data_IF_987111303083
#
_entry.id   IF_987111303083
#
_cell.length_a   1.000
_cell.length_b   1.000
_cell.length_c   1.000
_cell.angle_alpha   90.00
_cell.angle_beta   90.00
_cell.angle_gamma   90.00
#
_symmetry.space_group_name_H-M   'P 1'
#
loop_
_entity.id
_entity.type
_entity.pdbx_description
1 polymer ?
#
# COMPACT_ATOMS: atom_id res chain seq x y z
N UNK A 1 -0.85 56.92 -86.92
CA UNK A 1 -2.04 56.82 -86.69
C UNK A 1 -2.49 56.78 -85.50
N UNK A 2 -3.36 57.44 -84.90
CA UNK A 2 -4.09 56.63 -83.60
C UNK A 2 -4.13 56.03 -82.12
N UNK A 3 -3.53 56.76 -80.73
CA UNK A 3 -3.89 57.19 -80.12
C UNK A 3 -4.91 56.43 -79.40
N UNK A 4 -4.57 55.85 -78.62
CA UNK A 4 -6.02 55.32 -77.36
C UNK A 4 -5.40 55.14 -76.01
N UNK A 5 -4.97 55.63 -75.20
CA UNK A 5 -5.82 55.99 -73.75
C UNK A 5 -5.33 54.26 -73.09
N UNK A 6 -4.45 54.84 -72.30
CA UNK A 6 -3.84 55.40 -71.07
C UNK A 6 -5.00 55.81 -70.31
N UNK A 7 -5.48 54.75 -69.40
CA UNK A 7 -6.29 54.99 -68.23
C UNK A 7 -6.88 53.62 -67.49
N UNK A 8 -6.66 52.74 -66.49
CA UNK A 8 -7.20 51.88 -65.76
C UNK A 8 -6.22 51.64 -64.72
N UNK A 9 -5.18 52.26 -64.19
CA UNK A 9 -4.09 52.09 -63.70
C UNK A 9 -4.55 52.98 -61.66
N UNK A 10 -5.71 52.70 -61.24
CA UNK A 10 -6.41 52.89 -60.25
C UNK A 10 -7.37 51.52 -59.88
N UNK A 11 -7.94 51.50 -58.63
CA UNK A 11 -8.96 50.61 -58.22
C UNK A 11 -8.48 49.13 -57.61
N UNK A 12 -8.21 49.05 -56.74
CA UNK A 12 -8.50 47.58 -56.30
C UNK A 12 -7.61 46.42 -54.81
N UNK A 13 -6.83 47.73 -54.03
CA UNK A 13 -6.68 47.31 -53.23
C UNK A 13 -8.00 47.06 -52.23
N UNK A 14 -8.33 45.97 -52.65
CA UNK A 14 -9.39 44.94 -51.38
C UNK A 14 -8.53 44.38 -50.14
N UNK A 15 -8.61 44.92 -49.10
CA UNK A 15 -8.12 44.27 -48.37
C UNK A 15 -8.49 42.81 -47.65
N UNK A 16 -7.25 42.05 -47.43
CA UNK A 16 -7.52 40.95 -46.83
C UNK A 16 -8.35 41.05 -45.14
N UNK A 17 -9.28 41.00 -44.77
CA UNK A 17 -10.30 41.27 -43.84
C UNK A 17 -10.11 39.36 -43.74
N UNK A 18 -8.76 39.10 -43.02
CA UNK A 18 -9.07 37.61 -42.55
C UNK A 18 -9.50 37.89 -41.34
N UNK A 19 -10.68 37.40 -41.39
CA UNK A 19 -11.65 37.28 -40.23
C UNK A 19 -11.08 36.24 -39.43
N UNK A 20 -10.29 36.44 -38.47
CA UNK A 20 -9.26 35.88 -36.98
C UNK A 20 -10.20 35.33 -36.16
N UNK A 21 -10.87 34.12 -36.28
CA UNK A 21 -11.82 33.42 -35.61
C UNK A 21 -10.92 33.37 -34.11
N UNK A 22 -11.75 33.66 -33.21
CA UNK A 22 -10.71 33.65 -31.99
C UNK A 22 -10.64 32.52 -31.35
N UNK A 23 -9.39 31.93 -31.41
CA UNK A 23 -8.60 30.28 -30.65
C UNK A 23 -10.11 29.91 -30.35
N UNK A 24 -10.71 29.02 -30.60
CA UNK A 24 -11.51 28.09 -29.13
C UNK A 24 -10.76 28.00 -27.84
N UNK A 25 -11.12 28.12 -27.16
CA UNK A 25 -10.45 27.72 -25.62
C UNK A 25 -9.88 25.98 -25.62
N UNK A 26 -8.76 26.06 -26.03
CA UNK A 26 -8.08 25.22 -26.11
C UNK A 26 -8.00 23.99 -24.88
N UNK A 27 -8.53 23.12 -24.82
CA UNK A 27 -7.90 22.51 -23.06
C UNK A 27 -7.03 22.66 -22.40
N UNK A 28 -6.73 23.52 -21.32
CA UNK A 28 -5.45 23.77 -20.86
C UNK A 28 -4.89 21.83 -20.56
N UNK A 29 -3.43 21.37 -21.06
CA UNK A 29 -3.33 19.92 -20.75
C UNK A 29 -2.69 20.60 -19.16
N UNK A 30 -4.19 19.49 -18.33
CA UNK A 30 -3.85 19.22 -17.32
C UNK A 30 -1.91 18.96 -16.81
N UNK A 31 -1.44 20.00 -16.25
CA UNK A 31 -0.14 19.99 -15.82
C UNK A 31 0.18 18.32 -15.56
N UNK A 32 1.51 17.95 -15.92
CA UNK A 32 2.18 16.72 -16.31
C UNK A 32 2.12 16.24 -14.07
N UNK A 33 1.89 15.14 -14.16
CA UNK A 33 1.90 15.24 -12.62
C UNK A 33 3.35 15.13 -12.65
N UNK A 34 3.46 15.86 -11.34
CA UNK A 34 4.99 15.90 -10.52
C UNK A 34 5.84 14.33 -10.51
N UNK A 35 7.20 13.95 -10.17
CA UNK A 35 7.46 13.03 -10.68
C UNK A 35 7.28 12.14 -9.67
N UNK A 36 6.89 12.58 -8.43
CA UNK A 36 6.61 11.13 -7.04
C UNK A 36 5.27 11.21 -7.37
N UNK A 37 4.24 12.11 -8.10
CA UNK A 37 2.90 11.40 -7.56
C UNK A 37 2.95 10.41 -8.98
N UNK A 38 3.65 10.86 -9.94
CA UNK A 38 3.44 9.96 -11.03
C UNK A 38 4.46 7.97 -10.82
N UNK A 39 5.53 8.04 -9.66
CA UNK A 39 6.34 7.43 -9.35
C UNK A 39 5.62 6.22 -8.42
N UNK A 40 4.38 7.37 -7.41
CA UNK A 40 3.52 6.87 -6.61
C UNK A 40 2.62 5.75 -7.70
N UNK A 41 1.61 6.30 -8.61
CA UNK A 41 0.89 5.92 -9.50
C UNK A 41 1.86 4.73 -10.30
N UNK A 42 2.50 4.64 -10.46
CA UNK A 42 3.20 3.55 -11.45
C UNK A 42 3.63 2.92 -10.24
N UNK A 43 3.50 2.78 -9.13
CA UNK A 43 3.75 1.95 -7.95
C UNK A 43 5.60 1.38 -7.94
N UNK A 44 6.11 2.45 -8.03
CA UNK A 44 7.89 2.71 -7.87
C UNK A 44 8.03 3.37 -6.50
N UNK A 45 7.09 4.06 -6.08
CA UNK A 45 7.01 4.87 -4.84
C UNK A 45 5.87 4.27 -3.95
N UNK A 46 6.13 3.78 -2.56
CA UNK A 46 4.82 3.96 -1.55
C UNK A 46 3.99 5.01 -1.32
N UNK A 47 2.59 5.02 -1.84
CA UNK A 47 1.78 6.16 -1.73
C UNK A 47 1.90 6.23 0.63
N UNK A 48 2.00 7.39 0.24
CA UNK A 48 2.24 7.90 2.13
C UNK A 48 0.81 7.68 2.22
N UNK A 49 -0.14 7.91 1.13
CA UNK A 49 -2.00 7.84 1.90
C UNK A 49 -2.52 6.49 1.86
N UNK A 50 -1.35 5.52 1.24
CA UNK A 50 -1.99 4.17 1.33
C UNK A 50 -2.04 3.57 2.86
N UNK A 51 -3.03 3.53 3.32
CA UNK A 51 -3.49 3.20 4.80
C UNK A 51 -2.83 1.63 4.87
N UNK A 52 -3.43 0.43 3.61
CA UNK A 52 -3.21 -0.80 3.64
C UNK A 52 -1.95 -1.20 4.21
N UNK A 53 -2.22 -2.26 5.29
CA UNK A 53 -1.18 -2.83 5.78
C UNK A 53 -1.80 -4.52 5.12
N UNK A 54 -2.81 -4.69 4.77
CA UNK A 54 -3.09 -5.85 4.10
C UNK A 54 -1.89 -6.80 3.13
N UNK A 55 -1.83 -8.06 3.75
CA UNK A 55 -0.54 -8.80 2.45
C UNK A 55 0.20 -9.84 3.60
N UNK A 56 1.02 -10.65 2.92
CA UNK A 56 1.83 -11.61 3.94
C UNK A 56 3.03 -11.09 3.78
N UNK A 57 4.16 -10.81 4.91
CA UNK A 57 5.09 -10.77 5.47
C UNK A 57 5.82 -11.52 5.86
N UNK A 58 7.46 -11.73 5.56
CA UNK A 58 8.30 -12.46 6.14
C UNK A 58 9.60 -12.02 6.11
N UNK A 59 9.92 -13.27 6.94
CA UNK A 59 11.49 -13.38 7.10
C UNK A 59 12.35 -14.85 7.49
N UNK A 60 12.94 -15.11 6.30
CA UNK A 60 13.22 -16.28 6.96
C UNK A 60 11.60 -17.54 7.03
N UNK A 61 12.09 -18.15 7.80
CA UNK A 61 10.60 -19.41 8.69
C UNK A 61 9.71 -17.91 9.07
N UNK A 62 9.74 -17.10 9.44
CA UNK A 62 8.78 -16.22 10.29
C UNK A 62 7.76 -15.45 9.52
N UNK A 63 6.69 -15.65 10.13
CA UNK A 63 5.41 -15.30 8.77
C UNK A 63 4.44 -14.14 9.60
N UNK A 64 4.53 -13.17 9.08
CA UNK A 64 2.55 -12.33 9.35
C UNK A 64 1.31 -12.22 8.09
N UNK A 65 0.73 -12.76 8.38
CA UNK A 65 -0.40 -12.10 7.41
C UNK A 65 -0.82 -11.53 8.23
N UNK A 66 -1.69 -10.36 7.18
CA UNK A 66 -2.70 -9.28 7.92
C UNK A 66 -3.67 -9.28 6.47
N UNK A 67 -5.16 -9.59 6.77
CA UNK A 67 -6.05 -9.47 6.12
C UNK A 67 -6.99 -8.29 6.48
N UNK A 68 -8.44 -7.90 5.16
CA UNK A 68 -9.33 -7.17 6.01
C UNK A 68 -9.98 -7.99 6.71
N UNK A 69 -10.79 -6.90 7.35
CA UNK A 69 -11.94 -7.59 8.04
C UNK A 69 -12.66 -6.86 9.46
N UNK A 70 -14.09 -6.62 8.59
CA UNK A 70 -15.09 -5.47 8.81
C UNK A 70 -14.75 -4.59 8.85
N UNK A 71 -14.31 -3.80 10.18
CA UNK A 71 -13.97 -2.28 10.69
C UNK A 71 -12.66 -2.35 10.96
N UNK A 72 -11.79 -3.84 11.02
CA UNK A 72 -10.59 -4.11 11.23
C UNK A 72 -9.45 -4.60 10.12
N UNK A 73 -8.75 -4.96 10.41
CA UNK A 73 -7.86 -6.04 9.70
C UNK A 73 -7.33 -7.21 11.15
N UNK A 74 -7.31 -8.71 10.62
CA UNK A 74 -6.99 -9.75 11.05
C UNK A 74 -5.49 -10.16 10.66
N UNK A 75 -5.04 -10.36 12.00
CA UNK A 75 -3.62 -10.39 12.25
C UNK A 75 -3.07 -11.70 12.25
N UNK A 76 -2.14 -12.67 11.73
CA UNK A 76 -1.44 -13.76 11.96
C UNK A 76 -0.26 -14.37 11.97
N UNK A 77 0.30 -14.38 13.37
CA UNK A 77 1.35 -14.28 13.35
C UNK A 77 2.58 -15.99 13.82
N UNK A 78 3.26 -16.12 13.21
CA UNK A 78 4.18 -17.38 13.61
C UNK A 78 5.84 -17.61 13.33
N UNK A 79 6.27 -17.59 13.78
CA UNK A 79 7.87 -17.74 14.32
C UNK A 79 8.24 -18.97 14.71
N UNK A 80 9.50 -19.38 13.79
CA UNK A 80 10.17 -21.06 13.93
C UNK A 80 11.46 -20.54 13.96
N UNK A 81 12.18 -21.06 15.38
CA UNK A 81 12.93 -21.42 15.89
C UNK A 81 13.72 -22.45 15.28
N UNK A 82 12.93 -23.49 15.08
CA UNK A 82 13.49 -24.89 14.41
C UNK A 82 13.66 -25.78 16.40
N UNK A 83 13.55 -27.08 15.86
CA UNK A 83 13.41 -28.04 17.22
C UNK A 83 12.12 -27.81 17.94
N UNK A 84 11.37 -27.60 17.37
CA UNK A 84 9.60 -27.37 17.85
C UNK A 84 9.80 -26.22 18.91
N UNK A 85 10.44 -25.01 18.44
CA UNK A 85 10.62 -23.87 19.13
C UNK A 85 9.68 -22.74 18.33
N UNK A 86 8.21 -22.76 18.77
CA UNK A 86 8.07 -21.80 17.84
C UNK A 86 7.11 -21.05 18.16
N UNK A 87 6.14 -19.94 17.44
CA UNK A 87 5.35 -18.74 17.88
C UNK A 87 4.20 -19.31 17.27
N UNK A 88 2.93 -19.16 17.60
CA UNK A 88 1.74 -18.78 16.62
C UNK A 88 0.69 -18.42 17.33
N UNK A 89 0.22 -16.93 16.65
CA UNK A 89 -0.90 -16.46 17.40
C UNK A 89 -1.86 -16.18 16.11
N UNK A 90 -3.49 -15.91 16.83
CA UNK A 90 -4.48 -15.24 15.42
C UNK A 90 -4.98 -14.46 16.49
N UNK A 91 -5.29 -12.47 15.76
CA UNK A 91 -5.86 -11.70 16.37
C UNK A 91 -6.02 -10.94 15.58
N UNK A 92 -6.46 -9.64 16.32
CA UNK A 92 -6.92 -8.24 15.39
C UNK A 92 -5.61 -6.92 15.50
N UNK A 93 -5.40 -6.31 14.48
CA UNK A 93 -4.54 -5.20 14.12
C UNK A 93 -5.54 -4.27 13.72
N UNK A 94 -5.63 -3.17 14.49
CA UNK A 94 -5.83 -1.63 14.19
C UNK A 94 -4.87 -1.17 13.86
N UNK A 95 -4.40 0.07 12.87
CA UNK A 95 -3.49 1.40 12.56
C UNK A 95 -3.64 2.56 12.93
N UNK A 96 -2.79 3.14 13.39
CA UNK A 96 -3.36 4.98 13.60
C UNK A 96 -1.48 5.40 13.24
N UNK A 97 -1.60 5.78 12.13
CA UNK A 97 -0.26 6.22 11.51
C UNK A 97 0.83 5.14 11.19
N UNK A 98 2.10 5.16 12.20
CA UNK A 98 2.62 3.78 12.18
C UNK A 98 2.71 2.98 13.47
N UNK A 99 1.42 3.31 14.28
CA UNK A 99 1.29 2.34 15.35
C UNK A 99 0.62 1.32 15.23
N UNK A 100 0.86 0.05 15.67
CA UNK A 100 -0.11 -1.33 15.19
C UNK A 100 -0.74 -1.37 16.53
N UNK A 101 -1.79 -1.63 16.75
CA UNK A 101 -2.06 -2.19 17.82
C UNK A 101 -2.60 -4.02 17.72
N UNK A 102 -1.93 -4.66 18.07
CA UNK A 102 -2.18 -5.89 18.15
C UNK A 102 -2.82 -6.24 19.22
N UNK A 103 -3.96 -7.64 18.30
CA UNK A 103 -4.36 -8.54 20.13
C UNK A 103 -4.05 -9.78 19.46
N UNK A 104 -3.88 -10.70 20.08
CA UNK A 104 -3.63 -12.02 20.38
C UNK A 104 -4.87 -12.53 20.96
N UNK A 105 -5.48 -13.45 19.83
CA UNK A 105 -6.98 -13.84 21.23
C UNK A 105 -6.67 -15.71 21.66
N UNK A 106 -5.71 -16.09 21.48
CA UNK A 106 -5.07 -17.20 21.84
C UNK A 106 -4.72 -16.90 23.31
N UNK A 107 -4.27 -15.90 23.65
CA UNK A 107 -3.86 -15.82 24.95
C UNK A 107 -4.14 -13.96 25.34
N UNK A 108 -5.09 -14.55 26.40
CA UNK A 108 -5.60 -12.86 27.71
C UNK A 108 -4.62 -12.11 27.86
N UNK A 109 -4.59 -10.60 27.61
CA UNK A 109 -3.44 -9.82 27.83
C UNK A 109 -2.19 -9.93 27.34
N UNK A 110 -2.19 -10.52 25.68
CA UNK A 110 -0.95 -10.34 24.71
C UNK A 110 -1.77 -9.70 24.35
N UNK A 111 -1.76 -8.22 24.20
CA UNK A 111 -2.44 -6.69 23.39
C UNK A 111 -0.58 -6.24 23.61
N UNK A 112 -0.24 -5.61 22.28
CA UNK A 112 0.88 -4.39 22.47
C UNK A 112 0.79 -3.89 21.35
N UNK A 113 1.61 -3.20 21.10
CA UNK A 113 1.90 -1.79 20.25
C UNK A 113 3.35 -2.32 19.14
N UNK A 114 3.11 -2.95 17.97
CA UNK A 114 4.11 -2.72 16.71
C UNK A 114 4.20 -1.31 16.03
N UNK A 115 5.47 -1.87 14.96
CA UNK A 115 5.48 -0.09 13.78
C UNK A 115 5.56 -0.91 12.93
N UNK A 116 5.16 -0.08 11.74
CA UNK A 116 4.72 -0.12 10.38
C UNK A 116 5.43 0.84 10.15
N UNK A 117 6.80 0.53 8.90
CA UNK A 117 7.63 0.96 8.66
C UNK A 117 7.32 0.58 6.89
N UNK A 118 6.27 1.59 6.19
CA UNK A 118 5.86 1.05 5.34
C UNK A 118 5.83 0.35 4.86
N UNK A 119 6.95 -0.90 4.21
CA UNK A 119 5.93 -2.47 3.80
C UNK A 119 7.03 -3.32 4.96
N UNK A 120 7.54 -2.88 6.40
CA UNK A 120 8.01 -3.74 7.22
C UNK A 120 6.37 -3.73 8.66
N UNK A 121 7.16 -4.68 9.15
CA UNK A 121 5.80 -5.21 10.72
C UNK A 121 6.94 -5.31 11.77
N UNK A 122 7.31 -4.23 12.85
CA UNK A 122 8.26 -4.17 13.55
C UNK A 122 7.49 -4.65 15.27
N UNK A 123 8.04 -5.91 15.80
CA UNK A 123 7.26 -5.87 17.15
C UNK A 123 8.41 -5.74 17.95
N UNK A 124 7.81 -5.19 19.09
CA UNK A 124 8.70 -4.32 20.20
C UNK A 124 9.81 -5.45 20.67
N UNK A 125 10.88 -5.14 21.30
CA UNK A 125 11.56 -5.89 21.88
C UNK A 125 11.45 -6.76 23.41
N UNK A 126 10.00 -5.78 23.62
CA UNK A 126 9.85 -6.92 25.33
C UNK A 126 8.21 -6.49 25.03
N UNK A 127 7.76 -8.12 24.97
CA UNK A 127 6.40 -8.00 24.59
C UNK A 127 5.58 -8.40 26.37
N UNK A 128 4.09 -8.54 26.52
CA UNK A 128 3.59 -9.13 28.10
C UNK A 128 3.73 -10.05 28.16
N UNK A 129 3.76 -10.54 29.21
CA UNK A 129 4.09 -12.43 29.91
C UNK A 129 2.74 -13.36 29.26
N UNK A 130 1.96 -12.75 28.99
CA UNK A 130 0.73 -13.41 28.42
C UNK A 130 1.21 -13.88 27.17
N UNK A 131 2.14 -13.36 26.03
CA UNK A 131 2.43 -13.75 24.69
C UNK A 131 3.28 -15.40 25.11
N UNK A 132 3.55 -15.50 25.97
CA UNK A 132 4.60 -16.87 26.02
C UNK A 132 3.46 -17.98 25.80
N UNK A 133 2.15 -17.93 26.16
CA UNK A 133 1.47 -18.76 26.08
C UNK A 133 1.31 -19.05 24.67
N UNK A 134 1.52 -18.39 23.93
CA UNK A 134 1.61 -18.61 22.39
C UNK A 134 2.54 -19.24 21.71
N UNK A 135 3.58 -19.76 22.89
CA UNK A 135 4.84 -19.86 22.36
C UNK A 135 4.85 -20.79 23.00
N UNK A 136 6.13 -22.36 22.44
CA UNK A 136 6.68 -23.42 22.69
C UNK A 136 8.14 -23.36 23.12
N UNK A 137 8.18 -24.12 24.05
CA UNK A 137 9.55 -23.65 25.02
C UNK A 137 10.07 -22.62 24.99
N UNK A 138 11.55 -21.88 24.25
CA UNK A 138 11.93 -20.47 24.55
C UNK A 138 11.68 -19.88 23.10
N UNK A 139 10.42 -20.01 21.82
CA UNK A 139 10.66 -19.16 21.35
C UNK A 139 10.02 -18.05 21.62
N UNK A 140 9.67 -16.86 20.74
CA UNK A 140 9.54 -15.51 21.41
C UNK A 140 8.86 -14.92 20.11
N UNK A 141 7.80 -13.82 20.45
CA UNK A 141 7.50 -13.04 19.43
C UNK A 141 8.46 -11.82 19.54
N UNK A 142 9.05 -11.52 20.40
CA UNK A 142 10.13 -10.02 20.74
C UNK A 142 10.83 -9.69 19.92
N UNK A 143 10.68 -8.49 19.08
CA UNK A 143 11.93 -8.10 17.82
C UNK A 143 11.87 -8.95 17.15
N UNK A 144 10.27 -9.76 16.74
CA UNK A 144 10.14 -10.02 15.22
C UNK A 144 10.35 -8.45 14.26
N UNK A 145 10.30 -8.77 12.98
CA UNK A 145 11.00 -8.13 12.03
C UNK A 145 10.51 -8.47 10.92
N UNK A 146 9.67 -8.23 10.34
CA UNK A 146 9.21 -8.69 8.82
C UNK A 146 8.86 -7.67 7.66
N UNK A 147 9.55 -8.32 6.31
CA UNK A 147 9.00 -7.59 5.37
C UNK A 147 7.76 -7.96 4.69
N UNK A 148 7.10 -6.96 3.51
CA UNK A 148 5.94 -7.32 3.14
C UNK A 148 6.92 -8.43 1.66
N UNK A 149 6.26 -9.50 1.72
CA UNK A 149 6.47 -10.19 0.53
C UNK A 149 5.33 -10.35 -0.60
N UNK A 150 3.81 -9.69 -0.05
CA UNK A 150 2.84 -9.86 -1.14
C UNK A 150 1.74 -8.82 -0.77
N UNK A 151 1.07 -7.84 -1.53
CA UNK A 151 -0.39 -7.13 -1.09
C UNK A 151 -1.55 -8.60 -1.43
N UNK A 152 -0.77 -9.60 -1.62
CA UNK A 152 -2.01 -10.50 -2.31
C UNK A 152 -3.32 -11.17 -0.84
N UNK A 153 -4.36 -10.36 -0.52
CA UNK A 153 -5.14 -11.21 0.48
C UNK A 153 -5.23 -12.71 0.22
N UNK A 154 -5.42 -13.14 -1.22
CA UNK A 154 -5.76 -14.57 -1.48
C UNK A 154 -4.50 -15.47 -0.48
N UNK A 155 -3.32 -14.33 -0.78
CA UNK A 155 -2.02 -15.36 -0.50
C UNK A 155 -2.33 -15.40 1.01
N UNK A 156 -2.11 -13.99 1.50
CA UNK A 156 -2.08 -13.74 3.11
C UNK A 156 -2.74 -14.45 3.97
N UNK A 157 -4.25 -14.78 3.69
CA UNK A 157 -5.58 -15.52 3.91
C UNK A 157 -4.98 -17.45 4.02
N UNK A 158 -3.70 -17.65 3.54
CA UNK A 158 -3.55 -19.29 3.59
C UNK A 158 -2.40 -19.41 4.27
N UNK A 159 -2.27 -18.37 4.90
CA UNK A 159 -0.71 -18.37 5.91
C UNK A 159 -1.09 -19.41 7.04
N UNK A 160 -0.80 -20.52 7.04
CA UNK A 160 -0.61 -21.66 8.24
C UNK A 160 0.79 -21.58 9.09
N UNK A 161 0.12 -22.45 10.45
CA UNK A 161 0.98 -22.65 11.25
C UNK A 161 1.66 -24.49 11.02
N UNK A 162 2.51 -24.60 12.00
CA UNK A 162 2.99 -26.33 11.24
C UNK A 162 1.91 -27.55 12.12
N UNK A 163 1.10 -26.69 12.28
CA UNK A 163 -0.34 -27.50 12.72
C UNK A 163 -1.43 -27.67 11.31
N UNK A 164 -1.70 -26.72 10.27
CA UNK A 164 -1.77 -26.66 9.83
C UNK A 164 -2.94 -25.69 9.67
N UNK A 165 -3.19 -25.23 10.90
CA UNK A 165 -4.26 -24.13 11.31
C UNK A 165 -3.92 -23.17 10.51
N UNK A 166 -5.08 -22.09 9.80
CA UNK A 166 -5.23 -20.97 9.06
C UNK A 166 -5.33 -19.93 10.03
N UNK A 167 -4.06 -18.97 9.74
CA UNK A 167 -3.71 -17.72 11.04
C UNK A 167 -4.63 -16.27 10.82
N UNK A 168 -4.72 -16.16 9.51
CA UNK A 168 -5.83 -15.33 9.07
C UNK A 168 -7.03 -15.69 8.25
N UNK A 169 -7.81 -16.25 8.79
CA UNK A 169 -9.12 -16.63 8.18
C UNK A 169 -10.00 -15.51 8.67
N UNK A 170 -9.95 -14.81 7.31
CA UNK A 170 -10.98 -13.52 7.70
C UNK A 170 -12.82 -13.76 8.27
N UNK A 171 -13.14 -13.30 9.19
CA UNK A 171 -14.70 -13.48 9.50
C UNK A 171 -15.24 -13.44 8.06
N UNK A 172 -16.15 -14.44 8.25
CA UNK A 172 -17.27 -14.54 7.05
C UNK A 172 -18.66 -13.74 7.02
#
# INVERSE_FOLDING_TARGET
MRAALAVLLALGLAGCSGESKPPSPQPRPSAAPDLESAAIAAGVIADPANTDITGLYARDTDRICVVPDQLNYRIGAFVDYGDQQSCSGSGTVTRVGEALHINFAGAAGCDFDARFEGDRIVFPGRLPQACEKLCARRASFAALDVRRLSESVSEASTLRNPKGKLLCTPGG
#
